data_IF_395352958495
#
_entry.id   IF_395352958495
#
_cell.length_a   1.000
_cell.length_b   1.000
_cell.length_c   1.000
_cell.angle_alpha   90.00
_cell.angle_beta   90.00
_cell.angle_gamma   90.00
#
_symmetry.space_group_name_H-M   'P 1'
#
loop_
_entity.id
_entity.type
_entity.pdbx_description
1 polymer ?
#
# COMPACT_ATOMS: atom_id res chain seq x y z
N UNK A 1 20.89 1.75 -14.51
CA UNK A 1 20.88 1.87 -13.61
C UNK A 1 19.75 3.14 -12.49
N UNK A 2 19.53 4.31 -13.53
CA UNK A 2 17.89 5.24 -12.66
C UNK A 2 17.09 4.80 -13.28
N UNK A 3 17.18 4.62 -14.35
CA UNK A 3 15.91 4.24 -15.49
C UNK A 3 14.74 3.19 -14.50
N UNK A 4 15.54 1.93 -13.79
CA UNK A 4 15.10 0.77 -13.12
C UNK A 4 13.99 1.52 -12.30
N UNK A 5 14.68 2.87 -11.63
CA UNK A 5 14.00 3.18 -10.95
C UNK A 5 12.75 4.36 -10.97
N UNK A 6 13.44 4.75 -12.21
CA UNK A 6 12.37 5.26 -13.06
C UNK A 6 10.91 4.92 -13.69
N UNK A 7 11.48 3.64 -14.04
CA UNK A 7 10.44 2.44 -14.72
C UNK A 7 9.51 2.02 -13.18
N UNK A 8 9.99 1.94 -12.21
CA UNK A 8 9.37 1.31 -11.12
C UNK A 8 8.60 2.36 -10.48
N UNK A 9 8.64 3.51 -10.07
CA UNK A 9 8.20 4.69 -10.02
C UNK A 9 6.73 5.37 -11.07
N UNK A 10 7.02 5.03 -12.06
CA UNK A 10 5.98 5.33 -13.04
C UNK A 10 5.05 4.21 -12.98
N UNK A 11 5.46 2.98 -12.84
CA UNK A 11 4.73 2.08 -13.20
C UNK A 11 3.70 2.16 -11.66
N UNK A 12 4.27 2.23 -10.74
CA UNK A 12 3.36 2.74 -9.20
C UNK A 12 2.27 3.86 -9.76
N UNK A 13 2.55 5.23 -9.39
CA UNK A 13 1.91 6.16 -10.15
C UNK A 13 1.05 5.96 -10.82
N UNK A 14 1.59 4.96 -12.54
CA UNK A 14 -0.18 4.47 -12.93
C UNK A 14 -0.56 3.91 -12.54
N UNK A 15 -0.32 2.69 -11.79
CA UNK A 15 -1.17 1.42 -10.80
C UNK A 15 -1.97 2.88 -9.87
N UNK A 16 -1.01 3.62 -8.91
CA UNK A 16 -2.14 4.51 -8.23
C UNK A 16 -3.05 5.52 -8.76
N UNK A 17 -2.91 5.64 -10.19
CA UNK A 17 -3.97 6.94 -10.58
C UNK A 17 -4.87 6.09 -10.65
N UNK A 18 -4.69 4.59 -11.31
CA UNK A 18 -5.43 4.15 -12.03
C UNK A 18 -6.38 3.40 -10.55
N UNK A 19 -5.84 2.88 -9.53
CA UNK A 19 -6.48 2.56 -7.97
C UNK A 19 -7.15 4.11 -7.64
N UNK A 20 -7.01 5.12 -7.67
CA UNK A 20 -7.48 6.63 -7.39
C UNK A 20 -9.21 6.78 -8.80
N UNK A 21 -8.80 6.35 -9.61
CA UNK A 21 -9.62 6.68 -10.55
C UNK A 21 -11.01 5.64 -10.36
N UNK A 22 -10.75 4.12 -10.07
CA UNK A 22 -11.48 3.23 -9.11
C UNK A 22 -12.08 3.56 -7.98
N UNK A 23 -11.52 4.03 -7.16
CA UNK A 23 -11.73 5.13 -6.17
C UNK A 23 -12.96 5.78 -6.55
N UNK A 24 -12.25 7.10 -7.09
CA UNK A 24 -13.03 7.89 -7.26
C UNK A 24 -14.90 7.85 -8.41
N UNK A 25 -14.66 6.59 -9.00
CA UNK A 25 -15.74 6.21 -9.68
C UNK A 25 -16.67 4.92 -8.84
N UNK A 26 -16.23 4.72 -7.66
CA UNK A 26 -17.38 4.15 -6.57
C UNK A 26 -17.95 5.55 -5.73
N UNK A 27 -16.91 6.15 -5.37
CA UNK A 27 -16.86 7.85 -4.46
C UNK A 27 -18.54 8.38 -5.19
N UNK A 28 -18.61 8.61 -6.85
CA UNK A 28 -19.73 9.04 -7.42
C UNK A 28 -20.58 8.13 -7.82
N UNK A 29 -20.57 6.81 -7.58
CA UNK A 29 -21.62 5.62 -7.69
C UNK A 29 -22.01 5.49 -6.74
N UNK A 30 -21.75 5.88 -5.54
CA UNK A 30 -22.20 5.18 -3.62
C UNK A 30 -23.33 5.06 -4.14
N UNK A 31 -24.81 5.49 -4.26
CA UNK A 31 -26.15 5.34 -4.41
C UNK A 31 -26.33 3.90 -4.78
N UNK A 32 -25.72 3.65 -6.49
CA UNK A 32 -25.75 2.54 -6.78
C UNK A 32 -24.92 1.25 -6.11
N UNK A 33 -23.97 1.54 -5.51
CA UNK A 33 -23.35 0.07 -4.56
C UNK A 33 -24.51 -0.02 -3.59
N UNK A 34 -24.95 1.27 -2.78
CA UNK A 34 -25.47 0.76 -1.54
C UNK A 34 -27.01 0.12 -2.32
N UNK A 35 -27.60 0.48 -3.01
CA UNK A 35 -28.81 -0.15 -4.02
C UNK A 35 -28.62 -1.54 -4.34
N UNK A 36 -27.20 -1.74 -4.71
CA UNK A 36 -27.06 -2.85 -5.25
C UNK A 36 -26.78 -4.25 -4.05
N UNK A 37 -26.14 -3.61 -2.61
CA UNK A 37 -26.23 -4.56 -1.31
C UNK A 37 -27.28 -4.59 -0.44
N UNK A 38 -28.36 -3.87 -1.13
CA UNK A 38 -30.08 -3.66 -0.28
C UNK A 38 -30.68 -2.96 0.83
N UNK A 39 -31.70 -2.68 0.55
CA UNK A 39 -31.95 -1.81 1.71
C UNK A 39 -31.55 -1.89 2.66
N UNK A 40 -31.42 -2.84 3.41
CA UNK A 40 -30.78 -3.25 4.71
C UNK A 40 -29.18 -2.97 4.66
N UNK A 41 -28.68 -2.17 4.04
CA UNK A 41 -27.06 -1.55 4.29
C UNK A 41 -27.50 -0.67 4.12
N UNK A 42 -28.48 0.28 3.89
CA UNK A 42 -28.99 1.81 3.72
C UNK A 42 -28.19 2.80 4.09
N UNK A 43 -27.79 2.41 5.84
CA UNK A 43 -27.39 3.30 7.10
C UNK A 43 -25.47 3.13 6.87
N UNK A 44 -24.77 2.37 6.03
CA UNK A 44 -23.76 2.14 6.17
C UNK A 44 -22.51 2.85 4.95
N UNK A 45 -23.49 4.02 4.49
CA UNK A 45 -22.65 5.04 3.76
C UNK A 45 -21.78 5.94 4.10
N UNK A 46 -21.14 5.91 5.15
CA UNK A 46 -20.11 6.86 5.80
C UNK A 46 -18.87 5.70 5.69
N UNK A 47 -19.32 4.45 6.53
CA UNK A 47 -18.57 2.90 6.60
C UNK A 47 -17.95 2.61 5.36
N UNK A 48 -18.88 2.40 4.25
CA UNK A 48 -18.16 2.05 2.81
C UNK A 48 -17.21 2.83 2.58
N UNK A 49 -17.25 4.15 2.38
CA UNK A 49 -16.12 5.04 2.32
C UNK A 49 -14.80 4.88 2.83
N UNK A 50 -15.17 4.43 4.06
CA UNK A 50 -14.30 3.96 4.79
C UNK A 50 -13.36 2.71 4.51
N UNK A 51 -14.24 1.81 4.19
CA UNK A 51 -13.92 0.13 3.52
C UNK A 51 -13.31 0.37 2.19
N UNK A 52 -13.81 0.97 1.67
CA UNK A 52 -12.80 1.65 0.20
C UNK A 52 -11.73 2.09 -0.19
N UNK A 53 -11.86 3.05 1.02
CA UNK A 53 -10.34 3.42 0.81
C UNK A 53 -9.48 2.69 1.61
N UNK A 54 -9.65 1.71 2.75
CA UNK A 54 -9.13 0.54 2.96
C UNK A 54 -8.46 -0.37 1.95
N UNK A 55 -9.24 -1.13 1.45
CA UNK A 55 -9.19 -1.89 0.06
C UNK A 55 -8.17 -1.26 -1.06
N UNK A 56 -8.49 0.42 -1.28
CA UNK A 56 -7.45 1.42 -1.94
C UNK A 56 -5.94 0.88 -1.45
N UNK A 57 -5.75 1.45 -0.33
CA UNK A 57 -3.99 0.87 0.66
C UNK A 57 -4.12 0.02 0.34
N UNK A 58 -4.82 -1.50 0.93
CA UNK A 58 -3.97 -2.65 0.24
C UNK A 58 -4.03 -2.92 -1.11
N UNK A 59 -4.41 -2.60 -2.59
CA UNK A 59 -4.26 -2.91 -3.72
C UNK A 59 -3.17 -2.55 -3.77
N UNK A 60 -2.95 -1.12 -3.43
CA UNK A 60 -1.86 -0.33 -3.86
C UNK A 60 -0.51 -1.31 -2.51
N UNK A 61 -0.50 -1.82 -1.69
CA UNK A 61 0.50 -2.71 -1.02
C UNK A 61 0.21 -3.71 -1.28
N UNK A 62 -0.16 -4.53 -2.05
CA UNK A 62 -0.26 -5.97 -3.01
C UNK A 62 0.36 -5.19 -4.53
N UNK A 63 0.10 -4.15 -4.72
CA UNK A 63 1.05 -3.71 -6.10
C UNK A 63 2.67 -3.66 -6.10
N UNK A 64 2.43 -2.85 -5.23
CA UNK A 64 4.10 -2.54 -4.54
C UNK A 64 4.65 -4.32 -4.01
N UNK A 65 4.14 -4.91 -3.52
CA UNK A 65 4.73 -6.19 -3.22
C UNK A 65 4.91 -6.60 -4.41
N UNK A 66 3.85 -7.08 -5.41
CA UNK A 66 3.82 -8.26 -6.93
C UNK A 66 4.78 -7.34 -7.45
N UNK A 67 5.28 -5.89 -7.46
CA UNK A 67 6.48 -5.40 -8.32
C UNK A 67 8.05 -5.44 -7.67
N UNK A 68 8.14 -5.44 -6.30
CA UNK A 68 9.05 -5.94 -5.89
C UNK A 68 9.68 -7.49 -5.82
N UNK A 69 8.52 -8.32 -5.78
CA UNK A 69 8.56 -10.16 -6.00
C UNK A 69 9.13 -10.26 -7.52
N UNK A 70 8.30 -10.01 -8.24
CA UNK A 70 9.24 -10.28 -9.80
C UNK A 70 10.16 -9.62 -10.24
N UNK A 71 11.06 -8.64 -9.52
CA UNK A 71 12.65 -8.45 -9.13
C UNK A 71 13.14 -9.27 -8.34
N UNK A 72 12.73 -10.22 -7.23
CA UNK A 72 13.07 -10.56 -6.32
C UNK A 72 13.38 -9.92 -5.26
N UNK A 73 13.09 -8.67 -4.79
CA UNK A 73 13.01 -7.80 -3.76
C UNK A 73 12.30 -7.99 -2.75
N UNK A 74 12.72 -9.58 -2.00
CA UNK A 74 11.62 -9.78 -1.14
C UNK A 74 11.90 -8.98 0.34
N UNK A 75 11.36 -8.31 1.02
CA UNK A 75 11.06 -7.74 2.54
C UNK A 75 11.49 -9.28 3.30
N UNK A 76 12.19 -9.62 4.39
CA UNK A 76 12.26 -10.70 5.13
C UNK A 76 10.87 -10.77 5.44
N UNK A 77 9.68 -11.92 5.64
CA UNK A 77 8.61 -11.37 6.17
C UNK A 77 8.45 -11.40 7.97
N UNK A 78 9.14 -11.68 8.80
CA UNK A 78 9.74 -11.13 10.35
C UNK A 78 9.27 -9.60 10.29
N UNK A 79 10.44 -8.80 9.74
CA UNK A 79 9.95 -7.39 9.31
C UNK A 79 8.25 -6.95 9.44
N UNK A 80 7.83 -7.48 8.58
CA UNK A 80 6.47 -7.51 7.99
C UNK A 80 5.93 -7.67 9.19
N UNK A 81 5.75 -9.03 9.76
CA UNK A 81 5.02 -9.81 10.73
C UNK A 81 4.64 -9.13 12.12
N UNK A 82 6.65 -8.20 12.60
CA UNK A 82 6.42 -7.76 13.78
C UNK A 82 5.78 -6.14 13.63
N UNK A 83 6.08 -5.90 12.35
CA UNK A 83 5.24 -4.09 12.35
C UNK A 83 4.08 -4.39 12.30
N UNK A 84 3.41 -5.53 11.75
CA UNK A 84 1.68 -5.47 11.41
C UNK A 84 1.36 -5.88 12.66
N UNK A 85 2.14 -6.98 13.87
CA UNK A 85 1.25 -6.99 15.00
C UNK A 85 1.99 -5.76 15.86
N UNK A 86 3.08 -5.12 15.85
CA UNK A 86 2.99 -3.42 16.47
C UNK A 86 2.19 -2.87 16.45
N UNK A 87 2.15 -2.26 15.06
CA UNK A 87 0.78 -1.33 14.44
C UNK A 87 -0.97 -1.78 15.03
N UNK A 88 -0.97 -2.77 14.85
CA UNK A 88 -2.59 -3.74 15.74
C UNK A 88 -2.71 -3.48 16.81
N UNK A 89 -1.32 -3.45 17.49
CA UNK A 89 -1.66 -3.65 18.89
C UNK A 89 -1.42 -1.71 19.43
N UNK A 90 -0.74 -0.84 18.94
CA UNK A 90 -0.98 0.67 18.63
C UNK A 90 -2.59 1.22 18.32
N UNK A 91 -3.05 0.28 17.03
CA UNK A 91 -4.24 0.83 16.80
C UNK A 91 -5.65 0.67 17.86
N UNK A 92 -5.19 -0.41 18.68
CA UNK A 92 -6.49 -1.21 19.18
C UNK A 92 -6.40 -0.24 20.44
N UNK A 93 -5.50 0.32 21.01
CA UNK A 93 -5.83 1.16 22.55
C UNK A 93 -6.07 2.54 21.69
N UNK A 94 -5.78 2.85 20.25
CA UNK A 94 -6.18 4.52 20.07
C UNK A 94 -7.43 4.30 19.21
N UNK A 95 -8.22 2.98 19.35
CA UNK A 95 -9.48 3.25 18.40
C UNK A 95 -10.47 2.23 19.15
N UNK A 96 -11.53 2.89 19.16
CA UNK A 96 -12.34 1.86 19.38
C UNK A 96 -13.45 1.34 18.74
N UNK A 97 -12.64 -0.36 19.01
CA UNK A 97 -13.14 -1.70 18.06
C UNK A 97 -14.10 -2.20 17.85
N UNK A 98 -15.90 -1.16 18.57
CA UNK A 98 -16.50 -1.61 19.08
C UNK A 98 -17.77 -1.57 17.84
N UNK A 99 -17.05 -0.84 17.56
CA UNK A 99 -17.71 0.38 15.96
C UNK A 99 -16.84 -0.17 14.74
N UNK A 100 -17.79 -0.74 13.73
CA UNK A 100 -17.02 -0.43 12.29
C UNK A 100 -15.71 -0.07 11.69
N UNK A 101 -16.12 1.30 11.73
CA UNK A 101 -15.46 2.44 11.85
C UNK A 101 -14.46 2.46 12.69
N UNK A 102 -14.14 2.06 13.76
CA UNK A 102 -12.68 1.66 14.42
C UNK A 102 -12.17 0.50 13.77
N UNK A 103 -12.70 -0.26 13.53
CA UNK A 103 -12.11 -1.20 13.01
C UNK A 103 -10.99 -1.64 11.39
N UNK A 104 -11.92 -0.83 10.68
CA UNK A 104 -11.39 0.24 9.24
C UNK A 104 -10.40 0.87 9.28
N UNK A 105 -10.41 1.84 10.87
CA UNK A 105 -9.40 3.03 10.78
C UNK A 105 -8.28 1.90 11.70
N UNK A 106 -8.34 0.83 12.21
CA UNK A 106 -7.23 0.19 12.43
C UNK A 106 -6.59 -0.89 11.61
N UNK A 107 -7.34 -0.93 10.59
CA UNK A 107 -7.15 -1.66 9.24
C UNK A 107 -6.24 -0.63 8.40
N UNK A 108 -6.60 0.68 8.36
CA UNK A 108 -5.83 1.05 7.75
C UNK A 108 -4.57 1.66 7.59
N UNK A 109 -4.74 1.91 8.79
CA UNK A 109 -3.00 1.75 9.87
C UNK A 109 -2.17 0.61 9.73
N UNK A 110 -2.21 -0.52 9.95
CA UNK A 110 -2.21 -1.72 9.43
C UNK A 110 -1.47 -1.89 7.84
N UNK A 111 -2.57 -1.62 7.00
CA UNK A 111 -2.30 -0.92 5.69
C UNK A 111 -1.47 -0.53 4.96
N UNK A 112 -1.61 0.54 6.08
CA UNK A 112 -0.53 2.20 5.46
C UNK A 112 0.96 1.33 5.82
N UNK A 113 1.73 0.77 7.39
CA UNK A 113 2.85 0.33 7.58
C UNK A 113 3.05 -0.56 6.48
N UNK A 114 1.98 -1.44 6.30
CA UNK A 114 2.70 -2.66 5.27
C UNK A 114 3.10 -1.85 3.53
N UNK A 115 2.28 -1.00 3.62
CA UNK A 115 2.68 -0.31 1.95
C UNK A 115 4.05 0.41 2.19
N UNK A 116 4.00 1.37 3.56
CA UNK A 116 5.48 2.07 3.31
C UNK A 116 6.68 0.88 3.72
N UNK A 117 6.35 -0.62 4.42
CA UNK A 117 7.54 -1.32 3.93
C UNK A 117 7.64 -1.94 2.99
N UNK A 118 6.66 -1.58 2.04
CA UNK A 118 6.78 -1.93 0.90
C UNK A 118 7.91 -1.32 -0.31
N UNK A 119 7.45 0.04 -0.43
CA UNK A 119 8.08 1.20 -0.67
C UNK A 119 9.77 1.63 -0.74
N UNK A 120 9.54 1.44 1.02
CA UNK A 120 10.97 1.59 1.89
C UNK A 120 12.00 0.43 0.99
N UNK A 121 11.27 -0.88 1.23
CA UNK A 121 12.03 -1.94 0.53
C UNK A 121 12.50 -1.87 -0.30
N UNK A 122 11.80 -1.38 -1.41
CA UNK A 122 11.96 -0.65 -3.49
C UNK A 122 13.28 -0.35 -3.42
N UNK A 123 13.23 0.70 -2.78
CA UNK A 123 14.04 1.85 -2.13
C UNK A 123 15.59 1.37 -2.00
N UNK A 124 15.40 0.62 -0.91
CA UNK A 124 16.72 -0.17 -0.34
C UNK A 124 17.33 -1.02 -1.07
N UNK A 125 16.74 -1.93 -1.82
CA UNK A 125 17.22 -2.96 -2.71
C UNK A 125 17.56 -2.41 -4.01
N UNK A 126 16.73 -1.21 -4.48
CA UNK A 126 17.39 -0.41 -5.79
C UNK A 126 18.81 0.65 -5.23
N UNK A 127 18.71 1.28 -4.09
CA UNK A 127 20.16 1.67 -3.86
C UNK A 127 21.12 0.63 -3.44
N UNK A 128 20.80 -0.77 -3.74
CA UNK A 128 22.05 -1.70 -3.10
C UNK A 128 22.33 -2.25 -4.53
N UNK A 129 21.53 -2.65 -5.15
CA UNK A 129 21.73 -3.11 -7.09
C UNK A 129 23.00 -2.20 -7.63
N UNK A 130 22.11 -0.22 -7.11
CA UNK A 130 23.14 0.66 -7.35
C UNK A 130 25.09 0.48 -6.89
N UNK A 131 25.12 0.27 -5.69
CA UNK A 131 26.71 0.24 -4.83
C UNK A 131 27.77 -0.44 -5.97
N UNK A 132 27.29 -1.52 -6.61
CA UNK A 132 28.81 -2.55 -7.29
C UNK A 132 29.08 -1.00 -8.49
N UNK A 133 27.98 -0.88 -9.35
CA UNK A 133 28.34 -0.56 -10.43
C UNK A 133 28.91 1.71 -10.27
N UNK A 134 28.96 1.86 -8.86
CA UNK A 134 29.62 2.88 -8.28
C UNK A 134 30.93 3.01 -7.53
N UNK A 135 31.13 1.60 -7.35
CA UNK A 135 32.35 1.11 -7.14
C UNK A 135 33.97 0.52 -8.12
N UNK A 136 32.97 0.14 -9.43
CA UNK A 136 33.40 -0.13 -10.61
C UNK A 136 34.17 1.73 -11.39
N UNK A 137 33.65 2.13 -10.89
CA UNK A 137 34.18 3.78 -11.86
C UNK A 137 35.05 4.56 -11.84
N UNK A 138 35.77 4.41 -10.34
CA UNK A 138 37.04 5.19 -9.99
C UNK A 138 38.42 4.62 -10.78
N UNK A 139 38.38 3.26 -10.88
CA UNK A 139 40.31 2.88 -11.51
C UNK A 139 40.48 2.76 -12.81
N UNK A 140 39.56 3.79 -13.34
CA UNK A 140 39.91 3.79 -15.03
C UNK A 140 40.62 5.45 -15.58
N UNK A 141 40.47 5.75 -14.32
CA UNK A 141 41.14 7.28 -14.45
C UNK A 141 42.44 7.63 -14.07
N UNK A 142 43.26 6.68 -13.90
CA UNK A 142 44.50 6.79 -13.54
C UNK A 142 45.09 6.10 -14.44
#
# INVERSE_FOLDING_TARGET
PSRLRTIYWQTFVAYFLFTAVCLAAVLVGRNLVVKLLGSQYANIHADLIYAMVLQAIWALQGGALAMNMSRGWVVPAYIGITLTLLTQVVAFQMVNLATLRGVLLAGMAVALVNLIVQLLGSEYFTRRALRPAEQAAPSAAN
#
